data_IF_270746487367
#
_entry.id   IF_270746487367
#
_cell.length_a   1.000
_cell.length_b   1.000
_cell.length_c   1.000
_cell.angle_alpha   90.00
_cell.angle_beta   90.00
_cell.angle_gamma   90.00
#
_symmetry.space_group_name_H-M   'P 1'
#
loop_
_entity.id
_entity.type
_entity.pdbx_description
1 polymer ?
#
# COMPACT_ATOMS: atom_id res chain seq x y z
N UNK A 1 54.54 -11.56 10.53
CA UNK A 1 53.96 -10.65 11.66
C UNK A 1 51.99 -11.06 11.55
N UNK A 2 51.55 -11.53 12.79
CA UNK A 2 50.14 -11.31 12.57
C UNK A 2 48.73 -11.34 12.08
N UNK A 3 48.09 -11.91 11.21
CA UNK A 3 46.84 -11.74 10.78
C UNK A 3 45.87 -11.67 11.76
N UNK A 4 44.84 -10.32 11.71
CA UNK A 4 43.91 -10.47 12.74
C UNK A 4 42.59 -10.12 11.81
N UNK A 5 42.57 -11.50 11.93
CA UNK A 5 41.18 -11.71 11.60
C UNK A 5 39.53 -11.42 12.61
N UNK A 6 39.26 -10.13 12.34
CA UNK A 6 37.47 -9.72 13.09
C UNK A 6 36.67 -10.65 13.10
N UNK A 7 36.91 -11.83 13.70
CA UNK A 7 35.95 -12.55 13.75
C UNK A 7 34.80 -12.63 15.31
N UNK A 8 34.55 -11.36 15.56
CA UNK A 8 33.39 -11.26 16.67
C UNK A 8 32.73 -10.13 16.56
N UNK A 9 31.18 -10.54 16.08
CA UNK A 9 30.56 -10.09 16.80
C UNK A 9 28.82 -10.91 16.13
N UNK A 10 29.13 -12.64 17.03
CA UNK A 10 28.28 -13.21 17.23
C UNK A 10 27.62 -12.39 18.93
N UNK A 11 26.11 -12.75 18.28
CA UNK A 11 25.28 -12.70 19.57
C UNK A 11 25.30 -10.95 19.82
N UNK A 12 25.25 -9.76 19.37
CA UNK A 12 24.43 -8.57 20.20
C UNK A 12 22.98 -8.43 19.78
N UNK A 13 22.33 -8.33 21.16
CA UNK A 13 20.87 -8.18 21.73
C UNK A 13 20.27 -7.04 20.55
N UNK A 14 21.73 -6.24 19.88
CA UNK A 14 20.68 -4.81 19.53
C UNK A 14 19.57 -5.24 18.45
N UNK A 15 19.74 -6.29 17.63
CA UNK A 15 18.73 -6.59 16.40
C UNK A 15 17.22 -6.96 17.22
N UNK A 16 17.17 -6.68 18.68
CA UNK A 16 15.87 -6.66 19.04
C UNK A 16 15.32 -5.06 19.73
N UNK A 17 16.43 -4.41 19.50
CA UNK A 17 16.13 -2.89 19.45
C UNK A 17 15.31 -2.25 18.44
N UNK A 18 16.14 -2.30 17.47
CA UNK A 18 15.48 -2.06 15.84
C UNK A 18 13.82 -2.63 15.32
N UNK A 19 13.83 -3.82 15.61
CA UNK A 19 12.38 -4.43 15.17
C UNK A 19 11.62 -3.54 16.01
N UNK A 20 11.63 -3.08 17.32
CA UNK A 20 10.48 -2.89 17.72
C UNK A 20 10.69 -1.28 17.53
N UNK A 21 11.55 -0.35 17.01
CA UNK A 21 11.65 0.64 16.06
C UNK A 21 11.10 0.88 15.21
N UNK A 22 11.26 -0.28 14.34
CA UNK A 22 10.47 -0.22 13.41
C UNK A 22 8.63 -0.66 13.26
N UNK A 23 8.32 -1.10 13.93
CA UNK A 23 6.98 -1.55 14.87
C UNK A 23 6.46 -0.51 15.33
N UNK A 24 6.90 0.06 15.77
CA UNK A 24 6.41 1.51 16.27
C UNK A 24 6.56 3.01 15.22
N UNK A 25 7.21 2.61 14.75
CA UNK A 25 6.81 4.18 13.14
C UNK A 25 5.82 3.60 12.06
N UNK A 26 5.53 2.21 11.96
CA UNK A 26 4.81 1.59 10.86
C UNK A 26 3.12 1.75 11.48
N UNK A 27 2.47 2.26 12.55
CA UNK A 27 1.48 2.48 13.38
C UNK A 27 0.50 3.38 13.21
N UNK A 28 1.37 4.64 12.61
CA UNK A 28 0.81 6.09 12.62
C UNK A 28 -0.31 6.25 11.03
N UNK A 29 0.13 5.15 10.20
CA UNK A 29 -0.55 4.96 8.94
C UNK A 29 -1.94 4.58 8.74
N UNK A 30 -2.63 4.04 9.64
CA UNK A 30 -3.52 3.17 9.65
C UNK A 30 -4.43 4.37 10.65
N UNK A 31 -4.05 4.96 11.62
CA UNK A 31 -4.83 5.58 12.15
C UNK A 31 -5.12 7.16 11.92
N UNK A 32 -5.18 7.48 10.28
CA UNK A 32 -5.95 8.71 9.99
C UNK A 32 -6.93 8.54 10.25
N UNK A 33 -8.02 9.06 11.36
CA UNK A 33 -9.14 9.33 11.36
C UNK A 33 -9.47 9.44 9.87
N UNK A 34 -10.18 9.00 9.40
CA UNK A 34 -11.29 9.50 8.21
C UNK A 34 -12.25 10.55 8.71
N UNK A 35 -12.22 11.42 9.17
CA UNK A 35 -13.42 12.04 9.24
C UNK A 35 -14.19 11.95 8.17
N UNK A 36 -15.31 11.79 8.32
CA UNK A 36 -16.33 11.73 7.36
C UNK A 36 -16.38 13.31 6.74
N UNK A 37 -15.63 13.69 5.49
CA UNK A 37 -15.68 14.86 5.01
C UNK A 37 -16.20 14.04 3.89
N UNK A 38 -17.76 14.23 4.28
CA UNK A 38 -18.83 14.08 2.85
C UNK A 38 -19.15 15.26 2.23
N UNK A 39 -17.87 15.75 1.62
CA UNK A 39 -17.60 16.36 0.33
C UNK A 39 -18.53 16.00 -0.54
N UNK A 40 -19.88 16.45 -0.70
CA UNK A 40 -20.67 15.84 -1.76
C UNK A 40 -19.83 16.20 -3.21
N UNK A 41 -18.91 15.47 -3.75
CA UNK A 41 -18.42 15.57 -4.85
C UNK A 41 -19.60 15.69 -5.94
N UNK A 42 -19.81 16.67 -6.61
CA UNK A 42 -21.04 16.86 -7.77
C UNK A 42 -20.13 16.43 -8.60
N UNK A 43 -21.20 15.33 -8.97
CA UNK A 43 -21.19 14.64 -10.25
C UNK A 43 -21.12 12.70 -10.20
N UNK A 44 -21.61 12.22 -11.31
CA UNK A 44 -21.82 10.57 -11.17
C UNK A 44 -20.32 10.12 -10.81
N UNK A 45 -20.27 9.75 -9.53
CA UNK A 45 -19.25 9.41 -8.79
C UNK A 45 -18.73 8.48 -8.82
N UNK A 46 -19.60 7.37 -9.56
CA UNK A 46 -19.07 5.85 -9.92
C UNK A 46 -18.58 5.61 -11.14
N UNK A 47 -16.91 5.76 -10.96
CA UNK A 47 -16.08 5.13 -11.92
C UNK A 47 -16.36 3.79 -12.22
N UNK A 48 -17.04 3.41 -10.84
CA UNK A 48 -17.02 1.29 -10.80
C UNK A 48 -18.38 0.68 -11.38
N UNK A 49 -18.08 -0.01 -12.81
CA UNK A 49 -18.89 -0.99 -13.33
C UNK A 49 -18.90 -2.39 -12.70
N UNK A 50 -20.30 -2.90 -12.49
CA UNK A 50 -20.35 -4.03 -12.14
C UNK A 50 -20.59 -4.94 -12.68
N UNK A 51 -19.88 -6.30 -12.83
CA UNK A 51 -19.83 -6.81 -14.42
C UNK A 51 -21.52 -7.98 -14.32
N UNK A 52 -22.12 -7.90 -15.57
CA UNK A 52 -23.45 -8.72 -15.74
C UNK A 52 -24.16 -9.65 -15.22
N UNK A 53 -23.01 -10.35 -14.75
CA UNK A 53 -23.05 -11.59 -13.98
C UNK A 53 -23.42 -11.62 -12.93
N UNK A 54 -23.38 -10.63 -12.08
CA UNK A 54 -23.76 -10.29 -10.76
C UNK A 54 -24.79 -9.39 -10.77
N UNK A 55 -25.75 -10.44 -10.26
CA UNK A 55 -27.28 -9.50 -10.34
C UNK A 55 -27.93 -8.58 -9.04
N UNK A 56 -28.56 -7.89 -9.55
CA UNK A 56 -28.95 -6.80 -8.12
C UNK A 56 -29.41 -7.88 -7.47
N UNK A 57 -30.04 -8.55 -7.31
CA UNK A 57 -31.10 -9.00 -6.51
C UNK A 57 -30.16 -10.16 -5.55
N UNK A 58 -28.75 -10.95 -6.33
CA UNK A 58 -28.27 -11.04 -5.75
C UNK A 58 -27.15 -10.86 -4.36
N UNK A 59 -27.24 -11.42 -3.56
CA UNK A 59 -26.35 -10.54 -2.31
C UNK A 59 -26.70 -9.27 -2.11
N UNK A 60 -27.43 -8.55 -2.02
CA UNK A 60 -27.67 -7.35 -2.51
C UNK A 60 -26.88 -5.87 -0.99
N UNK A 61 -26.53 -7.44 -0.15
CA UNK A 61 -26.13 -6.16 1.50
C UNK A 61 -24.69 -6.07 1.03
N UNK A 62 -24.08 -7.43 0.49
CA UNK A 62 -22.54 -7.37 -0.21
C UNK A 62 -22.47 -6.05 -1.43
N UNK A 63 -23.81 -6.41 -2.20
CA UNK A 63 -23.18 -5.32 -2.94
C UNK A 63 -23.09 -4.20 -2.86
N UNK A 64 -24.15 -3.94 -1.47
CA UNK A 64 -23.86 -1.83 -0.94
C UNK A 64 -22.77 -2.01 -0.65
N UNK A 65 -22.04 -2.73 0.43
CA UNK A 65 -20.89 -2.71 0.79
C UNK A 65 -20.00 -2.95 0.29
N UNK A 66 -19.52 -3.40 -1.16
CA UNK A 66 -18.35 -2.98 -2.29
C UNK A 66 -18.82 -1.74 -2.56
N UNK A 67 -20.04 -1.40 -2.81
CA UNK A 67 -20.03 -0.03 -3.74
C UNK A 67 -20.36 1.28 -2.90
N UNK A 68 -19.92 1.11 -1.82
CA UNK A 68 -19.75 1.72 -0.23
C UNK A 68 -18.31 1.87 0.03
N UNK A 69 -17.34 0.74 -0.52
CA UNK A 69 -16.00 0.94 0.34
C UNK A 69 -14.94 1.04 -0.97
N UNK A 70 -15.30 0.37 -2.11
CA UNK A 70 -14.42 0.82 -3.29
C UNK A 70 -14.91 2.17 -3.90
N UNK A 71 -13.88 3.01 -3.39
CA UNK A 71 -14.20 4.19 -4.06
C UNK A 71 -12.87 4.52 -4.81
N UNK A 72 -13.29 5.16 -6.17
CA UNK A 72 -12.44 6.55 -7.01
C UNK A 72 -12.07 8.00 -6.96
N UNK A 73 -10.78 7.91 -6.38
CA UNK A 73 -11.09 9.81 -6.25
C UNK A 73 -9.96 9.88 -6.97
N UNK A 74 -10.53 10.56 -7.64
CA UNK A 74 -9.63 11.66 -8.89
C UNK A 74 -8.88 12.54 -8.35
N UNK A 75 -7.55 12.72 -9.07
CA UNK A 75 -6.47 13.07 -9.13
C UNK A 75 -6.36 13.46 -7.14
N UNK A 76 -6.23 11.94 -7.02
CA UNK A 76 -5.71 11.97 -5.48
C UNK A 76 -4.61 12.52 -5.30
N UNK A 77 -3.51 12.07 -5.93
CA UNK A 77 -2.29 12.29 -6.24
C UNK A 77 -2.25 13.91 -7.38
N UNK A 78 -1.38 14.67 -7.07
CA UNK A 78 -1.30 15.80 -7.90
C UNK A 78 0.16 15.27 -8.44
N UNK A 79 0.23 16.20 -9.67
CA UNK A 79 1.76 15.94 -10.19
C UNK A 79 2.92 16.27 -9.38
N UNK A 80 2.94 16.88 -8.93
CA UNK A 80 4.05 17.44 -8.38
C UNK A 80 4.53 15.75 -7.12
N UNK A 81 3.20 15.57 -6.45
CA UNK A 81 3.35 14.33 -5.71
C UNK A 81 3.74 13.46 -6.22
N UNK A 82 3.34 12.81 -7.40
CA UNK A 82 3.81 11.78 -8.46
C UNK A 82 5.28 11.83 -8.86
N UNK A 83 5.60 13.09 -9.23
CA UNK A 83 7.10 12.99 -9.49
C UNK A 83 8.02 12.78 -8.50
N UNK A 84 7.59 13.39 -7.25
CA UNK A 84 8.03 13.43 -6.16
C UNK A 84 8.13 11.97 -5.47
N UNK A 85 7.37 10.67 -5.51
CA UNK A 85 6.83 9.69 -5.65
C UNK A 85 7.99 8.70 -6.17
N UNK A 86 7.78 8.90 -7.83
CA UNK A 86 8.25 7.85 -8.60
C UNK A 86 9.89 8.74 -8.36
N UNK A 87 10.34 9.22 -7.93
CA UNK A 87 12.00 9.56 -7.42
C UNK A 87 12.71 8.94 -6.70
N UNK A 88 11.60 8.41 -5.42
CA UNK A 88 11.84 7.82 -4.46
C UNK A 88 12.15 6.22 -4.89
N UNK A 89 11.09 6.09 -5.20
CA UNK A 89 10.95 4.23 -5.82
C UNK A 89 11.52 3.74 -7.07
N UNK A 90 11.94 4.26 -7.97
CA UNK A 90 12.40 4.10 -9.21
C UNK A 90 13.91 3.49 -9.09
N UNK A 91 14.65 4.25 -8.65
CA UNK A 91 16.24 3.28 -7.90
C UNK A 91 16.01 2.21 -7.88
N UNK A 92 15.24 1.69 -6.80
CA UNK A 92 15.20 0.15 -6.33
C UNK A 92 14.24 -0.05 -7.58
N UNK A 93 13.05 -0.42 -7.59
CA UNK A 93 12.61 -0.98 -8.88
C UNK A 93 13.12 -1.35 -10.11
N UNK A 94 14.05 0.13 -10.55
CA UNK A 94 14.83 -0.49 -11.79
C UNK A 94 15.73 -1.20 -11.42
N UNK A 95 16.60 -1.92 -10.34
CA UNK A 95 17.24 -3.03 -10.09
C UNK A 95 16.80 -4.02 -10.15
N UNK A 96 15.03 -4.25 -9.15
CA UNK A 96 14.87 -5.49 -9.37
C UNK A 96 14.59 -5.97 -11.67
N UNK A 97 14.17 -7.34 -11.00
CA UNK A 97 13.93 -8.14 -12.51
C UNK A 97 12.67 -8.12 -12.42
N UNK A 98 11.62 -8.40 -13.76
CA UNK A 98 10.43 -8.27 -13.49
C UNK A 98 10.33 -9.84 -13.64
N UNK A 99 8.93 -10.06 -12.99
CA UNK A 99 8.87 -11.36 -12.18
C UNK A 99 8.36 -12.29 -13.23
N UNK A 100 8.60 -13.33 -13.83
CA UNK A 100 7.59 -14.31 -14.42
C UNK A 100 6.45 -14.45 -14.40
N UNK A 101 5.80 -14.03 -15.40
CA UNK A 101 4.23 -14.33 -15.19
C UNK A 101 3.86 -15.81 -14.65
N UNK A 102 3.03 -16.11 -13.42
CA UNK A 102 2.74 -17.62 -13.00
C UNK A 102 1.32 -17.83 -12.74
N UNK A 103 0.65 -18.83 -14.18
CA UNK A 103 -0.53 -18.44 -14.06
C UNK A 103 -1.52 -19.02 -12.94
N UNK A 104 -0.89 -19.95 -11.86
CA UNK A 104 -1.60 -20.73 -10.74
C UNK A 104 -0.50 -22.02 -9.79
N UNK A 105 0.82 -21.76 -9.99
CA UNK A 105 1.79 -22.29 -9.76
C UNK A 105 2.10 -22.20 -8.00
#
# INVERSE_FOLDING_TARGET
MRILTFSILKNCKQKLSLYKLYKNLSLDVTQARVQPVAEKLPGNTSYIEILPSWKPNEEPELRTTVLQHMRILPNFVSEDEETALLAEVEPVLKRMRYEFDHWDN
#
